data_IF_067605162555
#
_entry.id   IF_067605162555
#
_cell.length_a   1.000
_cell.length_b   1.000
_cell.length_c   1.000
_cell.angle_alpha   90.00
_cell.angle_beta   90.00
_cell.angle_gamma   90.00
#
_symmetry.space_group_name_H-M   'P 1'
#
loop_
_entity.id
_entity.type
_entity.pdbx_description
1 polymer ?
#
# COMPACT_ATOMS: atom_id res chain seq x y z
N UNK A 1 13.46 56.92 48.98
CA UNK A 1 12.71 56.16 47.78
C UNK A 1 13.45 55.81 46.48
N UNK A 2 15.06 56.17 46.44
CA UNK A 2 15.26 55.65 45.50
C UNK A 2 15.89 54.36 45.23
N UNK A 3 15.69 53.35 46.43
CA UNK A 3 16.03 52.00 45.79
C UNK A 3 15.33 51.18 45.41
N UNK A 4 13.34 51.34 45.65
CA UNK A 4 12.73 50.79 45.02
C UNK A 4 12.65 50.56 43.64
N UNK A 5 12.71 51.77 43.08
CA UNK A 5 13.03 52.35 41.38
C UNK A 5 13.88 51.82 40.71
N UNK A 6 15.55 51.72 41.46
CA UNK A 6 16.07 50.86 40.71
C UNK A 6 16.06 48.83 40.86
N UNK A 7 15.34 48.47 42.06
CA UNK A 7 15.10 47.01 42.13
C UNK A 7 13.90 46.83 40.96
N UNK A 8 13.11 47.83 40.52
CA UNK A 8 12.25 47.40 39.25
C UNK A 8 12.92 47.40 37.75
N UNK A 9 13.46 48.42 37.68
CA UNK A 9 14.29 49.64 36.98
C UNK A 9 14.94 48.27 36.07
N UNK A 10 15.98 47.40 37.17
CA UNK A 10 16.73 45.89 36.64
C UNK A 10 16.05 45.43 35.88
N UNK A 11 15.05 44.67 36.08
CA UNK A 11 14.24 43.42 35.85
C UNK A 11 13.25 43.94 34.46
N UNK A 12 13.41 44.90 34.57
CA UNK A 12 12.12 45.43 33.40
C UNK A 12 13.39 45.73 32.07
N UNK A 13 14.76 46.34 32.45
CA UNK A 13 15.79 46.39 31.46
C UNK A 13 16.28 45.20 31.11
N UNK A 14 16.09 43.87 31.34
CA UNK A 14 16.38 42.82 31.12
C UNK A 14 15.62 41.93 30.09
N UNK A 15 14.28 42.13 30.63
CA UNK A 15 13.18 41.99 30.10
C UNK A 15 13.21 42.55 28.46
N UNK A 16 13.10 43.53 28.59
CA UNK A 16 13.15 44.46 27.13
C UNK A 16 14.17 43.91 26.27
N UNK A 17 16.02 44.13 26.53
CA UNK A 17 16.72 43.22 26.50
C UNK A 17 16.48 42.04 25.75
N UNK A 18 16.18 41.39 26.43
CA UNK A 18 15.95 39.85 26.26
C UNK A 18 15.43 39.90 25.08
N UNK A 19 13.68 40.30 25.28
CA UNK A 19 13.02 40.63 24.00
C UNK A 19 13.29 41.19 22.50
N UNK A 20 14.27 42.23 22.72
CA UNK A 20 15.04 42.64 21.44
C UNK A 20 16.31 41.83 20.84
N UNK A 21 16.73 41.16 22.50
CA UNK A 21 17.86 40.32 21.16
C UNK A 21 16.93 38.54 21.05
N UNK A 22 15.57 38.03 21.89
CA UNK A 22 15.09 37.43 21.22
C UNK A 22 14.60 37.06 19.81
N UNK A 23 13.80 38.78 19.27
CA UNK A 23 13.57 39.19 18.14
C UNK A 23 14.89 38.88 16.96
N UNK A 24 15.95 39.94 17.57
CA UNK A 24 16.74 39.83 16.60
C UNK A 24 17.20 38.79 16.44
N UNK A 25 17.29 37.04 16.92
CA UNK A 25 17.83 36.26 16.84
C UNK A 25 16.27 35.33 16.01
N UNK A 26 15.46 35.46 16.01
CA UNK A 26 14.36 35.08 15.01
C UNK A 26 14.57 35.90 13.94
N UNK A 27 14.84 36.80 14.22
CA UNK A 27 14.38 37.84 12.54
C UNK A 27 16.02 37.36 11.64
N UNK A 28 17.04 37.53 12.62
CA UNK A 28 18.54 36.67 12.00
C UNK A 28 18.34 35.28 11.51
N UNK A 29 18.13 34.70 12.07
CA UNK A 29 17.82 33.06 11.76
C UNK A 29 17.23 32.69 10.57
N UNK A 30 18.18 32.13 10.04
CA UNK A 30 18.50 31.94 8.38
C UNK A 30 17.15 30.68 8.14
N UNK A 31 15.73 30.81 8.08
CA UNK A 31 14.75 30.18 7.80
C UNK A 31 14.69 29.11 8.77
N UNK A 32 14.14 29.38 9.41
CA UNK A 32 12.80 28.84 10.00
C UNK A 32 11.67 28.84 9.15
N UNK A 33 11.65 28.47 8.27
CA UNK A 33 11.25 28.75 6.86
C UNK A 33 10.14 27.53 7.05
N UNK A 34 9.07 26.91 7.44
CA UNK A 34 8.19 26.36 7.20
C UNK A 34 8.26 25.67 5.91
N UNK A 35 8.47 25.64 4.89
CA UNK A 35 9.43 25.83 3.84
C UNK A 35 9.47 24.24 3.36
N UNK A 36 10.72 23.81 4.23
CA UNK A 36 11.58 22.52 3.96
C UNK A 36 10.59 21.43 4.37
N UNK A 37 9.80 21.67 5.25
CA UNK A 37 8.66 20.83 5.80
C UNK A 37 7.61 20.55 5.11
N UNK A 38 7.21 21.84 4.46
CA UNK A 38 5.86 21.87 3.69
C UNK A 38 6.44 21.19 2.24
N UNK A 39 7.44 21.94 1.62
CA UNK A 39 7.66 21.19 0.72
C UNK A 39 8.38 19.81 0.73
N UNK A 40 8.42 19.13 1.70
CA UNK A 40 8.64 17.04 1.94
C UNK A 40 7.42 16.57 2.23
N UNK A 41 5.92 17.44 2.54
CA UNK A 41 5.10 17.15 2.22
C UNK A 41 4.05 16.95 0.99
N UNK A 42 4.37 18.26 0.30
CA UNK A 42 4.24 18.25 -0.88
C UNK A 42 4.35 17.35 -1.79
N UNK A 43 6.33 16.93 -2.04
CA UNK A 43 6.82 16.06 -2.33
C UNK A 43 6.02 14.46 -2.30
N UNK A 44 5.61 14.43 -0.96
CA UNK A 44 5.19 13.48 -0.72
C UNK A 44 3.86 13.08 -0.98
N UNK A 45 2.93 13.87 -1.22
CA UNK A 45 1.62 13.94 -1.56
C UNK A 45 1.83 13.71 -3.00
N UNK A 46 2.59 14.30 -3.77
CA UNK A 46 2.53 13.98 -5.32
C UNK A 46 3.50 12.68 -5.16
N UNK A 47 3.67 11.96 -4.53
CA UNK A 47 4.39 10.60 -4.92
C UNK A 47 3.25 9.87 -4.82
N UNK A 48 2.44 10.40 -3.70
CA UNK A 48 1.08 9.57 -3.75
C UNK A 48 0.35 9.65 -4.21
N UNK A 49 0.10 10.43 -5.38
CA UNK A 49 -0.48 11.01 -6.20
C UNK A 49 -0.47 10.20 -7.75
N UNK A 50 1.17 10.55 -7.68
CA UNK A 50 1.66 9.25 -8.70
C UNK A 50 1.55 7.92 -8.70
N UNK A 51 1.78 7.20 -7.32
CA UNK A 51 1.67 5.68 -7.26
C UNK A 51 -0.15 5.50 -7.72
N UNK A 52 -0.81 6.68 -6.80
CA UNK A 52 -2.43 5.56 -7.37
C UNK A 52 -2.82 6.10 -8.85
N UNK A 53 -2.28 6.96 -9.27
CA UNK A 53 -2.47 6.79 -11.25
C UNK A 53 -1.48 5.80 -11.86
N UNK A 54 -0.37 5.61 -10.84
CA UNK A 54 0.39 4.21 -11.79
C UNK A 54 -0.41 3.00 -11.81
N UNK A 55 -0.89 2.94 -10.61
CA UNK A 55 -1.73 1.83 -9.64
C UNK A 55 -2.93 1.53 -11.05
N UNK A 56 -4.12 2.58 -11.16
CA UNK A 56 -5.05 2.36 -11.25
C UNK A 56 -4.52 2.30 -12.96
N UNK A 57 -3.64 2.87 -13.39
CA UNK A 57 -3.58 2.66 -15.55
C UNK A 57 -3.01 1.18 -14.94
N UNK A 58 -1.74 0.46 -14.37
CA UNK A 58 -1.76 -0.67 -14.47
C UNK A 58 -3.08 -1.68 -14.74
N UNK A 59 -3.67 -1.74 -13.50
CA UNK A 59 -4.97 -2.45 -13.40
C UNK A 59 -5.90 -2.41 -14.47
N UNK A 60 -6.15 -1.32 -15.01
CA UNK A 60 -6.63 -0.91 -16.56
C UNK A 60 -6.44 -1.63 -17.53
N UNK A 61 -4.88 -1.60 -18.01
CA UNK A 61 -4.12 -2.13 -18.81
C UNK A 61 -4.48 -3.52 -18.67
N UNK A 62 -3.96 -3.91 -17.68
CA UNK A 62 -4.19 -5.39 -17.50
C UNK A 62 -5.42 -6.02 -17.28
N UNK A 63 -6.95 -5.16 -17.01
CA UNK A 63 -8.33 -5.63 -17.24
C UNK A 63 -8.57 -5.65 -19.08
N UNK A 64 -7.80 -4.83 -19.83
CA UNK A 64 -7.98 -4.60 -21.17
C UNK A 64 -6.98 -5.61 -21.79
N UNK A 65 -5.57 -5.90 -21.36
CA UNK A 65 -5.36 -7.20 -21.30
C UNK A 65 -5.72 -8.41 -21.16
N UNK A 66 -6.00 -8.46 -20.25
CA UNK A 66 -7.31 -9.93 -20.01
C UNK A 66 -8.35 -10.35 -21.00
N UNK A 67 -9.10 -8.66 -21.63
CA UNK A 67 -10.48 -8.77 -22.13
C UNK A 67 -9.54 -9.27 -23.63
N UNK A 68 -8.78 -8.88 -23.78
CA UNK A 68 -8.44 -9.41 -25.60
C UNK A 68 -7.66 -10.50 -25.34
N UNK A 69 -7.10 -10.80 -24.05
CA UNK A 69 -6.87 -12.54 -24.05
C UNK A 69 -7.93 -13.82 -24.42
N UNK A 70 -8.58 -13.29 -23.72
CA UNK A 70 -9.88 -13.68 -23.57
C UNK A 70 -10.98 -14.01 -24.72
N UNK A 71 -11.10 -12.59 -25.83
CA UNK A 71 -11.72 -12.60 -27.05
C UNK A 71 -10.56 -13.81 -27.76
N UNK A 72 -9.11 -13.56 -27.78
CA UNK A 72 -8.80 -14.56 -28.86
C UNK A 72 -8.93 -15.74 -28.14
N UNK A 73 -9.01 -16.75 -26.98
CA UNK A 73 -9.75 -17.79 -26.47
C UNK A 73 -11.22 -18.23 -27.00
N UNK A 74 -11.82 -17.62 -27.64
CA UNK A 74 -13.10 -17.44 -27.84
C UNK A 74 -12.75 -17.72 -29.40
N UNK A 75 -12.34 -16.68 -30.25
CA UNK A 75 -11.67 -16.73 -31.07
C UNK A 75 -10.93 -18.16 -31.87
N UNK A 76 -10.48 -18.80 -30.94
CA UNK A 76 -9.65 -20.07 -31.19
C UNK A 76 -10.77 -21.08 -31.15
N UNK A 77 -11.67 -21.35 -30.03
CA UNK A 77 -12.58 -21.99 -29.85
C UNK A 77 -14.00 -21.95 -31.07
N UNK A 78 -13.91 -20.73 -31.97
CA UNK A 78 -14.78 -20.95 -32.62
C UNK A 78 -14.03 -21.07 -33.95
N UNK A 79 -12.73 -20.90 -34.29
CA UNK A 79 -11.94 -21.54 -35.11
C UNK A 79 -12.04 -23.05 -35.31
N UNK A 80 -11.70 -23.26 -34.30
CA UNK A 80 -11.61 -24.97 -33.77
C UNK A 80 -13.12 -25.58 -34.09
N UNK A 81 -14.04 -25.02 -34.14
CA UNK A 81 -15.68 -25.61 -34.50
C UNK A 81 -15.66 -25.78 -35.65
N UNK A 82 -15.69 -24.68 -36.19
CA UNK A 82 -15.77 -24.19 -37.70
C UNK A 82 -14.77 -25.49 -38.34
N UNK A 83 -13.48 -25.66 -38.26
CA UNK A 83 -12.70 -26.32 -38.69
C UNK A 83 -13.24 -27.60 -38.45
N UNK A 84 -13.49 -28.45 -37.33
CA UNK A 84 -14.32 -29.93 -36.88
C UNK A 84 -15.50 -29.74 -38.09
N UNK A 85 -16.33 -28.58 -38.09
CA UNK A 85 -17.37 -28.46 -38.86
C UNK A 85 -17.25 -29.29 -40.43
N UNK A 86 -15.62 -28.84 -40.93
CA UNK A 86 -15.65 -28.73 -42.02
C UNK A 86 -14.62 -29.92 -42.63
N UNK A 87 -13.67 -30.50 -41.39
CA UNK A 87 -12.68 -31.65 -41.45
C UNK A 87 -13.54 -32.88 -40.65
N UNK A 88 -15.15 -33.14 -40.01
CA UNK A 88 -15.77 -34.01 -39.70
C UNK A 88 -16.76 -34.09 -40.87
N UNK A 89 -16.47 -35.18 -41.93
CA UNK A 89 -16.37 -35.72 -42.72
C UNK A 89 -17.98 -36.79 -42.72
N UNK A 90 -18.26 -36.81 -41.35
CA UNK A 90 -19.23 -38.12 -40.60
C UNK A 90 -19.50 -37.59 -40.14
N UNK A 91 -21.23 -37.44 -39.11
CA UNK A 91 -22.04 -36.53 -38.33
C UNK A 91 -21.51 -37.14 -37.27
N UNK A 92 -21.49 -38.74 -36.99
CA UNK A 92 -20.55 -39.21 -35.64
C UNK A 92 -19.40 -38.62 -35.04
N UNK A 93 -18.57 -37.94 -35.76
CA UNK A 93 -17.02 -38.36 -35.75
C UNK A 93 -17.28 -36.57 -35.39
N UNK A 94 -18.34 -35.83 -36.32
CA UNK A 94 -18.48 -34.31 -35.58
C UNK A 94 -19.13 -34.20 -34.26
N UNK A 95 -19.92 -35.10 -34.36
CA UNK A 95 -20.89 -35.09 -32.71
C UNK A 95 -19.84 -34.89 -31.68
N UNK A 96 -18.54 -35.96 -31.83
CA UNK A 96 -17.93 -36.41 -30.81
C UNK A 96 -16.95 -35.26 -31.20
N UNK A 97 -16.05 -34.65 -31.78
CA UNK A 97 -15.09 -33.62 -31.88
C UNK A 97 -15.93 -32.46 -31.08
N UNK A 98 -17.01 -31.78 -31.57
CA UNK A 98 -17.55 -30.94 -30.98
C UNK A 98 -17.90 -31.28 -29.34
N UNK A 99 -18.16 -32.48 -29.22
CA UNK A 99 -18.45 -32.90 -27.66
C UNK A 99 -17.01 -32.84 -26.82
N UNK A 100 -15.81 -33.26 -27.27
CA UNK A 100 -14.62 -32.86 -26.60
C UNK A 100 -14.27 -31.44 -26.79
N UNK A 101 -14.79 -30.16 -27.65
CA UNK A 101 -14.30 -29.20 -27.64
C UNK A 101 -14.80 -28.30 -26.58
N UNK A 102 -16.32 -28.96 -26.45
CA UNK A 102 -17.53 -28.14 -25.61
C UNK A 102 -17.50 -29.18 -24.46
N UNK A 103 -16.39 -30.08 -23.74
CA UNK A 103 -16.06 -30.58 -22.96
C UNK A 103 -15.10 -29.46 -21.80
N UNK A 104 -15.71 -28.61 -21.15
CA UNK A 104 -15.80 -27.65 -20.18
C UNK A 104 -14.61 -28.98 -19.53
N UNK A 105 -13.71 -28.45 -19.00
CA UNK A 105 -12.65 -29.10 -18.42
C UNK A 105 -13.38 -29.16 -16.96
N UNK A 106 -13.14 -30.49 -16.63
CA UNK A 106 -14.24 -31.07 -15.71
C UNK A 106 -14.50 -30.18 -14.58
N UNK A 107 -15.22 -29.02 -14.21
CA UNK A 107 -15.15 -28.48 -13.02
C UNK A 107 -15.36 -29.61 -11.70
N UNK A 108 -14.13 -30.57 -12.09
CA UNK A 108 -14.06 -31.13 -10.90
C UNK A 108 -13.46 -29.72 -10.23
N UNK A 109 -14.33 -29.74 -9.24
CA UNK A 109 -13.96 -28.23 -8.46
C UNK A 109 -12.79 -27.93 -8.58
N UNK A 110 -12.37 -26.37 -8.70
CA UNK A 110 -11.55 -25.38 -8.14
C UNK A 110 -11.84 -25.71 -6.67
N UNK A 111 -10.71 -27.00 -6.53
CA UNK A 111 -10.76 -26.91 -5.15
C UNK A 111 -9.70 -25.42 -4.52
N UNK A 112 -11.03 -24.70 -4.15
CA UNK A 112 -10.74 -23.48 -3.10
C UNK A 112 -9.89 -24.38 -2.73
N UNK A 113 -8.54 -23.86 -2.72
CA UNK A 113 -7.00 -24.13 -1.77
C UNK A 113 -7.64 -23.33 -0.64
N UNK A 114 -8.26 -24.55 -0.08
CA UNK A 114 -8.21 -24.52 1.48
C UNK A 114 -6.75 -24.35 1.62
N UNK A 115 -6.36 -22.76 2.39
CA UNK A 115 -4.48 -22.96 2.49
C UNK A 115 -4.68 -24.01 3.25
N UNK A 116 -3.65 -24.61 3.31
CA UNK A 116 -3.00 -25.85 3.67
C UNK A 116 -2.85 -25.17 5.22
N UNK A 117 -3.76 -25.95 6.32
CA UNK A 117 -3.60 -26.06 7.82
C UNK A 117 -2.48 -25.61 8.44
N UNK A 118 -1.49 -25.54 7.98
CA UNK A 118 -0.18 -25.31 7.97
C UNK A 118 0.54 -24.02 7.74
N UNK A 119 -0.16 -23.27 7.03
CA UNK A 119 0.48 -22.23 6.26
C UNK A 119 -0.24 -21.31 7.20
N UNK A 120 0.23 -21.13 8.31
CA UNK A 120 0.21 -19.80 9.31
C UNK A 120 0.91 -18.57 8.49
N UNK A 121 0.21 -17.55 7.98
CA UNK A 121 0.68 -16.30 7.82
C UNK A 121 1.42 -15.37 9.02
N UNK A 122 2.36 -15.14 8.77
CA UNK A 122 3.04 -14.86 9.56
C UNK A 122 2.82 -13.69 10.34
N UNK A 123 1.99 -14.04 12.48
CA UNK A 123 1.26 -13.69 13.05
C UNK A 123 1.50 -12.29 13.53
N UNK A 124 2.95 -11.44 13.12
CA UNK A 124 3.60 -10.74 13.65
C UNK A 124 2.82 -8.86 12.78
N UNK A 125 1.54 -9.34 12.13
CA UNK A 125 0.74 -8.30 12.45
C UNK A 125 -0.73 -8.49 12.95
N UNK A 126 -0.31 -9.32 13.63
CA UNK A 126 -1.81 -9.21 14.61
C UNK A 126 -1.93 -8.38 15.72
N UNK A 127 -2.86 -7.31 16.34
CA UNK A 127 -2.52 -6.99 17.41
C UNK A 127 -2.61 -7.93 18.30
N UNK A 128 -1.49 -7.58 19.24
CA UNK A 128 -1.59 -8.16 20.46
C UNK A 128 -2.35 -7.97 21.43
N UNK A 129 -2.85 -9.44 21.82
CA UNK A 129 -3.78 -9.47 23.45
C UNK A 129 -2.64 -8.32 24.47
N UNK A 130 -3.99 -8.05 25.32
CA UNK A 130 -3.33 -7.36 26.72
C UNK A 130 -2.76 -8.34 27.50
N UNK A 131 -2.40 -9.63 27.44
CA UNK A 131 -1.74 -10.38 28.26
C UNK A 131 -0.43 -11.06 27.83
N UNK A 132 0.04 -10.25 26.42
CA UNK A 132 1.01 -10.72 25.95
C UNK A 132 2.06 -9.51 25.58
N UNK A 133 3.16 -9.22 26.35
CA UNK A 133 4.05 -7.72 26.21
C UNK A 133 4.30 -7.50 24.53
N UNK A 134 4.82 -6.12 24.65
CA UNK A 134 5.00 -5.68 23.40
C UNK A 134 6.66 -6.13 22.60
N UNK A 135 6.77 -6.28 20.91
CA UNK A 135 8.04 -6.30 20.58
C UNK A 135 9.33 -5.28 21.58
N UNK A 136 8.91 -4.32 21.73
CA UNK A 136 9.53 -3.14 22.16
C UNK A 136 9.12 -3.35 23.97
N UNK A 137 8.48 -4.38 24.57
CA UNK A 137 8.99 -4.40 26.28
C UNK A 137 9.79 -4.27 26.32
N UNK A 138 10.65 -3.61 28.05
CA UNK A 138 11.59 -3.42 28.18
C UNK A 138 12.10 -5.43 28.54
N UNK A 139 10.88 -6.13 29.51
CA UNK A 139 11.23 -7.32 29.33
C UNK A 139 10.96 -8.42 28.32
N UNK A 140 11.49 -8.14 26.95
CA UNK A 140 10.86 -9.32 25.85
C UNK A 140 12.37 -9.66 25.51
N UNK A 141 12.49 -10.93 25.86
CA UNK A 141 13.60 -11.71 25.46
C UNK A 141 14.60 -12.10 26.94
N UNK A 142 14.59 -11.17 28.02
CA UNK A 142 15.24 -11.54 28.99
C UNK A 142 14.81 -12.33 30.10
N UNK A 143 15.30 -13.79 29.82
CA UNK A 143 14.97 -14.79 30.89
C UNK A 143 15.56 -14.59 32.46
N UNK A 144 14.48 -13.58 33.22
CA UNK A 144 15.35 -13.55 34.80
C UNK A 144 15.83 -14.93 35.41
N UNK A 145 17.19 -14.91 35.41
CA UNK A 145 17.73 -15.73 35.98
C UNK A 145 17.84 -15.30 37.56
N UNK A 146 16.94 -16.31 38.48
CA UNK A 146 17.32 -16.63 39.72
C UNK A 146 18.56 -17.40 40.18
#
# INVERSE_FOLDING_TARGET
MEQTLTAWLLPALTLVAGIAIGFLIARLAPNAAPSRTQRQLDEMQERFEAYQNEVVTHFNTTANLVKKLTQSYHDVQEHLSHGADRLALDEVTRQRLLATLHAEPSNDKRERLTPPRDMEIPKDYAPKTDDVPGMLDEGYGLKNRY
#
